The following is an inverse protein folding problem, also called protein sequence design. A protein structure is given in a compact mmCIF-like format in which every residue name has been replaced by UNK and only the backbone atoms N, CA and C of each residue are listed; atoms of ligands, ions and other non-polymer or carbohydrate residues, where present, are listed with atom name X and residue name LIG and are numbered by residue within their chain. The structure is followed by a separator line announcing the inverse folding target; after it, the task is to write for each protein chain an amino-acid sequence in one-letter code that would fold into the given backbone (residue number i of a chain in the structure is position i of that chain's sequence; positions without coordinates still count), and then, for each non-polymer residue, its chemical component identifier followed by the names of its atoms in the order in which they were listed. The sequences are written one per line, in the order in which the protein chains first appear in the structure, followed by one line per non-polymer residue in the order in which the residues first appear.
data_IF_604725386576
#
_entry.id   IF_604725386576
#
_cell.length_a   1.000
_cell.length_b   1.000
_cell.length_c   1.000
_cell.angle_alpha   90.00
_cell.angle_beta   90.00
_cell.angle_gamma   90.00
#
_symmetry.space_group_name_H-M   'P 1'
#
loop_
_entity.id
_entity.type
_entity.pdbx_description
1 polymer ?
#
# COMPACT_ATOMS: atom_id res chain seq x y z
N UNK A 1 -3.54 4.28 11.68
CA UNK A 1 -4.07 3.43 10.53
C UNK A 1 -4.00 1.87 11.20
N UNK A 2 -4.35 0.95 10.92
CA UNK A 2 -4.17 -0.49 11.26
C UNK A 2 -4.17 -1.41 10.14
N UNK A 3 -2.73 -2.44 10.14
CA UNK A 3 -2.61 -3.37 8.92
C UNK A 3 -3.74 -4.57 9.23
N UNK A 4 -4.55 -4.33 8.16
CA UNK A 4 -5.32 -4.91 7.82
C UNK A 4 -5.00 -6.88 8.50
N UNK A 5 -3.89 -7.28 7.91
CA UNK A 5 -2.84 -8.81 8.12
C UNK A 5 -2.43 -8.77 9.10
N UNK A 6 -1.53 -7.78 9.50
CA UNK A 6 -1.29 -8.17 10.90
C UNK A 6 -1.23 -7.40 12.19
N UNK A 7 -2.44 -6.57 11.60
CA UNK A 7 -3.14 -5.68 12.88
C UNK A 7 -1.85 -4.51 14.19
N UNK A 8 -0.76 -4.56 13.58
CA UNK A 8 -0.43 -3.70 13.68
C UNK A 8 -0.65 -2.13 12.73
N UNK A 9 -0.36 -1.03 14.08
CA UNK A 9 -0.98 0.30 14.11
C UNK A 9 0.71 1.06 13.03
N UNK A 10 -0.06 1.52 12.42
CA UNK A 10 1.25 2.41 11.92
C UNK A 10 0.75 3.57 10.80
N UNK A 11 1.45 4.68 10.94
CA UNK A 11 1.11 6.28 10.60
C UNK A 11 1.33 6.68 9.59
N UNK A 12 2.24 6.05 8.56
CA UNK A 12 2.19 6.51 7.13
C UNK A 12 1.77 5.50 5.84
N UNK A 13 1.28 6.26 5.13
CA UNK A 13 0.28 5.69 4.07
C UNK A 13 1.49 5.33 2.48
N UNK A 14 1.26 4.46 2.01
CA UNK A 14 2.23 4.42 1.11
C UNK A 14 0.96 4.40 -0.37
N UNK A 15 1.36 4.51 -1.51
CA UNK A 15 -0.18 4.26 -2.55
C UNK A 15 0.82 3.67 -3.61
N UNK A 16 0.01 2.61 -4.06
CA UNK A 16 0.37 1.86 -5.22
C UNK A 16 -0.33 2.03 -6.30
N UNK A 17 -0.32 1.84 -7.53
CA UNK A 17 -1.44 1.79 -8.64
C UNK A 17 -2.47 0.03 -8.49
N UNK A 18 -3.54 0.57 -8.36
CA UNK A 18 -4.81 -0.69 -7.97
C UNK A 18 -4.41 -1.97 -9.24
N UNK A 19 -4.31 -2.06 -10.14
CA UNK A 19 -3.33 -3.30 -10.62
C UNK A 19 -2.39 -3.87 -9.71
N UNK A 20 -1.31 -3.07 -9.27
CA UNK A 20 -0.32 -3.46 -8.26
C UNK A 20 -0.24 -4.04 -7.20
N UNK A 21 -1.76 -3.16 -6.42
CA UNK A 21 -2.59 -3.46 -5.48
C UNK A 21 -3.36 -5.06 -5.43
N UNK A 22 -4.11 -5.11 -6.54
CA UNK A 22 -4.97 -6.36 -6.85
C UNK A 22 -3.60 -7.71 -7.10
N UNK A 23 -2.68 -7.50 -7.98
CA UNK A 23 -1.86 -8.33 -8.54
C UNK A 23 -1.30 -9.27 -6.90
N UNK A 24 -0.70 -7.97 -5.98
CA UNK A 24 -0.37 -8.34 -4.81
C UNK A 24 -0.92 -9.10 -3.52
N UNK A 25 -1.63 -8.15 -3.54
CA UNK A 25 -2.95 -8.22 -2.28
C UNK A 25 -3.94 -9.67 -2.47
N UNK A 26 -3.97 -9.78 -3.75
CA UNK A 26 -5.29 -10.74 -4.15
C UNK A 26 -6.77 -9.84 -3.76
N UNK A 27 -6.52 -9.11 -3.35
CA UNK A 27 -7.87 -8.37 -3.29
C UNK A 27 -8.58 -7.12 -4.01
N UNK A 28 -9.94 -7.88 -4.65
CA UNK A 28 -10.69 -7.15 -5.86
C UNK A 28 -11.15 -6.13 -5.22
N UNK A 29 -11.77 -5.68 -3.97
CA UNK A 29 -12.97 -4.87 -2.89
C UNK A 29 -12.12 -3.28 -2.47
N UNK A 30 -10.50 -3.76 -2.40
CA UNK A 30 -10.25 -2.25 -1.79
C UNK A 30 -10.05 -1.95 -0.55
N UNK A 31 -10.61 -3.18 0.24
CA UNK A 31 -10.35 -3.20 1.59
C UNK A 31 -9.86 -3.41 2.23
N UNK A 32 -9.54 -2.57 3.25
CA UNK A 32 -8.29 -2.65 4.26
C UNK A 32 -6.89 -1.97 3.76
N UNK A 33 -6.17 -1.70 4.82
CA UNK A 33 -4.76 -1.06 4.58
C UNK A 33 -3.95 -1.73 4.87
N UNK A 34 -2.86 -2.43 3.86
CA UNK A 34 -1.74 -2.94 4.87
C UNK A 34 -0.96 -2.09 4.97
N UNK A 35 0.16 -2.34 5.96
CA UNK A 35 1.68 -1.89 6.14
C UNK A 35 2.39 -2.40 5.05
N UNK A 36 3.52 -1.65 5.15
CA UNK A 36 4.31 -1.62 3.79
C UNK A 36 4.82 -2.95 3.95
N UNK A 37 5.56 -3.63 5.02
CA UNK A 37 6.07 -4.46 5.26
C UNK A 37 5.54 -5.99 4.73
N UNK A 38 3.86 -5.97 5.07
CA UNK A 38 2.68 -6.59 4.81
C UNK A 38 2.64 -6.82 3.33
N UNK A 39 2.75 -5.52 2.56
CA UNK A 39 2.74 -5.40 1.45
C UNK A 39 3.53 -6.22 0.13
N UNK A 40 5.12 -5.49 1.00
CA UNK A 40 6.47 -6.24 0.29
C UNK A 40 6.67 -7.44 0.78
N UNK A 41 5.90 -8.07 1.40
CA UNK A 41 6.18 -9.66 2.08
C UNK A 41 5.59 -10.52 0.91
N UNK A 42 3.88 -10.35 1.21
CA UNK A 42 3.11 -10.49 -0.16
C UNK A 42 3.84 -10.40 -1.66
N UNK A 43 4.68 -9.58 -1.41
CA UNK A 43 5.17 -9.15 -3.30
C UNK A 43 6.15 -10.28 -3.30
N UNK A 44 6.79 -10.08 -2.51
CA UNK A 44 7.88 -11.12 -2.35
C UNK A 44 8.15 -12.61 -2.26
N UNK A 45 6.82 -12.98 -1.96
CA UNK A 45 6.56 -14.49 -2.05
C UNK A 45 5.69 -15.00 -3.59
N UNK A 46 5.51 -13.67 -4.02
CA UNK A 46 5.32 -13.99 -5.39
C UNK A 46 6.09 -13.10 -6.47
N UNK A 47 7.71 -13.70 -6.13
CA UNK A 47 8.30 -13.06 -6.92
C UNK A 47 8.68 -11.75 -7.63
N UNK A 48 8.04 -10.92 -6.46
CA UNK A 48 7.71 -8.97 -7.80
C UNK A 48 8.68 -8.28 -6.65
N UNK A 49 9.24 -7.61 -7.22
CA UNK A 49 10.38 -7.17 -6.98
C UNK A 49 9.80 -5.55 -6.76
N UNK A 50 9.63 -5.33 -5.31
CA UNK A 50 8.72 -4.02 -5.66
C UNK A 50 10.01 -2.51 -5.32
N UNK A 51 9.88 -1.59 -6.16
CA UNK A 51 10.31 -0.26 -5.82
C UNK A 51 9.60 0.67 -5.49
N UNK A 52 9.75 1.49 -4.69
CA UNK A 52 9.21 2.81 -3.83
C UNK A 52 9.97 4.02 -3.97
N UNK A 53 9.25 5.20 -4.73
CA UNK A 53 9.83 6.22 -4.99
C UNK A 53 8.63 7.46 -3.47
N UNK A 54 9.41 8.37 -3.32
CA UNK A 54 9.07 9.35 -2.49
C UNK A 54 8.46 10.36 -3.76
N UNK A 55 7.24 10.46 -4.15
CA UNK A 55 6.76 11.74 -4.68
C UNK A 55 6.76 12.41 -4.22
N UNK A 56 7.12 13.55 -5.01
CA UNK A 56 6.54 15.08 -4.70
C UNK A 56 5.21 15.38 -5.59
N UNK A 57 4.02 15.27 -5.02
CA UNK A 57 2.76 15.53 -4.87
C UNK A 57 1.98 16.90 -4.17
N UNK A 58 2.10 17.86 -4.91
CA UNK A 58 0.93 19.14 -4.95
C UNK A 58 -0.26 18.53 -4.76
N UNK A 59 -0.99 18.94 -3.19
CA UNK A 59 -2.40 18.74 -2.74
C UNK A 59 -3.02 19.98 -3.37
N UNK A 60 -4.34 20.25 -4.24
CA UNK A 60 -4.62 21.12 -4.37
C UNK A 60 -5.02 22.02 -3.47
N UNK A 61 -4.83 23.26 -3.75
CA UNK A 61 -4.65 24.15 -2.15
C UNK A 61 -6.21 24.28 -1.86
N UNK A 62 -7.00 24.16 -2.44
CA UNK A 62 -8.30 24.62 -2.05
C UNK A 62 -9.47 23.56 -0.85
N UNK A 63 -8.33 23.09 -0.38
CA UNK A 63 -8.77 21.45 0.59
C UNK A 63 -8.66 22.15 2.13
N UNK A 64 -7.94 23.05 2.61
CA UNK A 64 -7.46 23.95 4.12
C UNK A 64 -8.39 24.99 3.98
#
# INVERSE_FOLDING_TARGET
MACHNCKRKFREAWKCSDDLWVIVSERHDGRGILCIRCFEKMAQEKGIDLYWECGAFKLPSDQF
#
